data_IF_123326432041
#
_entry.id   IF_123326432041
#
_cell.length_a   1.000
_cell.length_b   1.000
_cell.length_c   1.000
_cell.angle_alpha   90.00
_cell.angle_beta   90.00
_cell.angle_gamma   90.00
#
_symmetry.space_group_name_H-M   'P 1'
#
loop_
_entity.id
_entity.type
_entity.pdbx_description
1 polymer ?
#
# COMPACT_ATOMS: atom_id res chain seq x y z
N UNK A 1 0.66 15.96 43.10
CA UNK A 1 0.54 16.73 41.68
C UNK A 1 1.08 15.98 40.97
N UNK A 2 -0.03 15.25 39.58
CA UNK A 2 0.89 14.69 38.60
C UNK A 2 1.59 15.11 37.47
N UNK A 3 2.48 14.46 37.16
CA UNK A 3 3.14 14.91 36.05
C UNK A 3 3.25 14.51 34.78
N UNK A 4 2.19 15.67 34.02
CA UNK A 4 1.82 15.03 32.73
C UNK A 4 2.88 15.29 31.93
N UNK A 5 3.83 14.10 31.71
CA UNK A 5 4.04 13.39 30.42
C UNK A 5 3.02 13.80 29.65
N UNK A 6 3.26 15.19 28.80
CA UNK A 6 2.27 14.96 27.35
C UNK A 6 3.89 14.35 26.54
N UNK A 7 2.86 13.09 26.21
CA UNK A 7 3.49 11.81 25.45
C UNK A 7 3.95 12.95 24.03
N UNK A 8 5.08 12.82 23.89
CA UNK A 8 5.68 13.26 22.95
C UNK A 8 5.55 12.07 21.96
N UNK A 9 4.25 12.07 21.07
CA UNK A 9 4.14 11.51 20.25
C UNK A 9 5.13 10.76 19.49
N UNK A 10 5.28 9.05 19.55
CA UNK A 10 6.65 9.13 18.96
C UNK A 10 6.35 8.45 17.61
N UNK A 11 7.14 9.57 16.90
CA UNK A 11 7.42 9.53 15.39
C UNK A 11 7.30 7.90 15.08
N UNK A 12 6.29 8.13 13.94
CA UNK A 12 6.99 6.58 13.15
C UNK A 12 8.42 5.96 12.52
N UNK A 13 8.54 5.28 12.35
CA UNK A 13 10.19 4.69 12.25
C UNK A 13 10.61 5.76 10.50
N UNK A 14 9.42 5.99 9.86
CA UNK A 14 9.34 6.64 8.23
C UNK A 14 9.19 7.77 8.84
N UNK A 15 9.11 7.97 10.03
CA UNK A 15 8.84 10.05 9.88
C UNK A 15 9.83 10.57 10.40
N UNK A 16 10.51 9.56 11.45
CA UNK A 16 12.02 9.76 11.81
C UNK A 16 12.95 9.71 10.82
N UNK A 17 12.93 9.37 10.11
CA UNK A 17 14.34 9.18 8.83
C UNK A 17 13.64 10.19 7.79
N UNK A 18 12.22 10.68 7.43
CA UNK A 18 12.22 11.82 6.95
C UNK A 18 12.66 12.98 7.41
N UNK A 19 12.32 13.42 8.62
CA UNK A 19 13.27 14.75 9.26
C UNK A 19 14.66 14.61 9.23
N UNK A 20 15.22 13.43 9.35
CA UNK A 20 16.69 13.43 9.56
C UNK A 20 17.62 13.63 7.84
N UNK A 21 16.55 13.30 6.87
CA UNK A 21 16.66 13.54 5.99
C UNK A 21 16.77 15.12 5.28
N UNK A 22 16.02 15.44 5.76
CA UNK A 22 15.35 17.04 6.19
C UNK A 22 16.45 17.51 6.88
N UNK A 23 16.97 17.36 7.66
CA UNK A 23 18.52 18.13 8.68
C UNK A 23 19.17 17.83 7.96
N UNK A 24 19.61 17.03 7.19
CA UNK A 24 20.75 16.49 6.67
C UNK A 24 21.02 17.25 5.19
N UNK A 25 19.23 17.61 4.46
CA UNK A 25 19.30 18.16 3.91
C UNK A 25 19.75 20.17 3.82
N UNK A 26 19.49 20.17 4.81
CA UNK A 26 19.61 21.63 5.30
C UNK A 26 21.49 21.80 5.86
N UNK A 27 21.86 20.56 6.29
CA UNK A 27 23.99 20.69 6.94
C UNK A 27 24.22 20.59 5.37
N UNK A 28 23.82 20.01 4.61
CA UNK A 28 24.40 19.86 2.96
C UNK A 28 24.75 21.17 2.51
N UNK A 29 23.60 21.37 2.59
CA UNK A 29 23.23 23.07 1.94
C UNK A 29 24.45 24.16 2.64
N UNK A 30 24.54 24.29 3.83
CA UNK A 30 25.04 25.15 4.66
C UNK A 30 26.41 24.40 4.43
N UNK A 31 27.14 23.50 4.07
CA UNK A 31 28.78 22.89 3.88
C UNK A 31 28.77 23.20 2.05
N UNK A 32 28.01 23.20 1.21
CA UNK A 32 27.84 23.44 0.05
C UNK A 32 28.25 25.10 -0.09
N UNK A 33 27.50 25.99 0.67
CA UNK A 33 27.79 27.42 0.49
C UNK A 33 29.12 27.74 1.36
N UNK A 34 30.01 26.60 2.22
CA UNK A 34 31.34 27.04 2.43
C UNK A 34 32.28 26.81 1.76
N UNK A 35 32.14 25.61 0.80
CA UNK A 35 32.88 25.66 -0.27
C UNK A 35 32.79 26.08 -1.60
N UNK A 36 31.64 26.64 -1.84
CA UNK A 36 31.31 28.01 -2.53
C UNK A 36 32.65 29.33 -2.19
N UNK A 37 32.78 29.57 -0.64
CA UNK A 37 33.59 30.68 -0.24
C UNK A 37 34.63 30.29 -0.07
N UNK A 38 35.28 29.22 -0.04
CA UNK A 38 36.50 28.05 0.16
C UNK A 38 37.28 28.27 -1.42
N UNK A 39 36.67 27.65 -2.13
CA UNK A 39 36.59 28.07 -3.70
C UNK A 39 36.73 29.18 -4.37
N UNK A 40 35.76 30.11 -3.70
CA UNK A 40 36.42 31.97 -4.31
C UNK A 40 37.66 32.57 -3.70
N UNK A 41 37.51 31.79 -2.35
CA UNK A 41 39.11 32.38 -1.56
C UNK A 41 40.41 31.61 -2.45
N UNK A 42 40.40 30.80 -2.18
CA UNK A 42 41.17 29.86 -2.92
C UNK A 42 41.59 30.56 -4.34
N UNK A 43 40.81 30.55 -5.33
CA UNK A 43 41.20 31.92 -6.78
C UNK A 43 41.52 33.24 -5.93
N UNK A 44 41.26 33.70 -5.47
CA UNK A 44 41.84 35.08 -5.12
C UNK A 44 43.56 35.43 -4.53
N UNK A 45 43.80 33.77 -3.79
CA UNK A 45 44.74 33.88 -3.42
C UNK A 45 46.33 33.41 -4.47
N UNK A 46 45.50 32.94 -5.99
CA UNK A 46 46.23 32.80 -7.14
C UNK A 46 46.87 34.14 -7.63
N UNK A 47 46.12 35.47 -7.41
CA UNK A 47 46.79 36.17 -8.39
C UNK A 47 47.67 37.28 -7.40
N UNK A 48 48.65 37.47 -8.00
CA UNK A 48 49.83 37.94 -7.35
C UNK A 48 50.93 36.59 -6.45
N UNK A 49 50.38 35.39 -6.36
CA UNK A 49 51.32 35.10 -5.08
C UNK A 49 52.67 34.22 -6.51
N UNK A 50 53.37 33.61 -5.46
CA UNK A 50 54.62 32.83 -6.15
C UNK A 50 53.91 31.49 -6.49
N UNK A 51 55.12 30.58 -7.44
CA UNK A 51 54.52 29.98 -8.43
C UNK A 51 53.97 28.82 -7.19
N UNK A 52 54.88 28.46 -5.74
CA UNK A 52 54.50 27.51 -5.11
C UNK A 52 53.05 27.77 -4.61
N UNK A 53 53.03 28.98 -3.85
CA UNK A 53 51.47 29.36 -3.71
C UNK A 53 50.38 29.28 -4.50
N UNK A 54 50.64 29.50 -5.45
CA UNK A 54 49.69 29.45 -6.97
C UNK A 54 49.69 28.10 -6.94
N UNK A 55 50.14 27.46 -6.65
CA UNK A 55 49.98 25.64 -7.06
C UNK A 55 49.40 25.34 -5.73
N UNK A 56 49.31 25.41 -4.51
CA UNK A 56 48.56 25.18 -3.42
C UNK A 56 47.54 25.85 -3.53
N UNK A 57 47.14 27.06 -3.83
CA UNK A 57 45.75 27.52 -4.10
C UNK A 57 44.96 26.79 -5.30
N UNK A 58 45.61 26.58 -6.45
CA UNK A 58 44.78 25.89 -7.44
C UNK A 58 44.31 24.17 -6.64
N UNK A 59 44.76 24.05 -6.25
CA UNK A 59 44.90 22.24 -5.58
C UNK A 59 43.13 22.41 -4.66
N UNK A 60 43.36 24.04 -3.36
CA UNK A 60 42.81 24.09 -2.55
C UNK A 60 41.13 24.26 -3.42
N UNK A 61 40.96 25.06 -4.59
CA UNK A 61 40.19 25.71 -5.38
C UNK A 61 39.60 23.70 -5.75
N UNK A 62 40.19 23.30 -6.36
CA UNK A 62 39.84 21.66 -6.82
C UNK A 62 39.61 21.07 -6.14
N UNK A 63 40.24 20.62 -4.89
CA UNK A 63 39.65 19.87 -3.56
C UNK A 63 37.99 20.69 -3.41
N UNK A 64 37.73 21.77 -3.00
CA UNK A 64 36.50 22.58 -2.93
C UNK A 64 35.29 21.96 -4.14
N UNK A 65 36.01 22.15 -5.15
CA UNK A 65 35.17 21.81 -6.22
C UNK A 65 34.46 20.48 -6.62
N UNK A 66 35.62 19.81 -6.30
CA UNK A 66 35.80 18.15 -5.74
C UNK A 66 34.41 17.80 -5.17
N UNK A 67 34.57 18.48 -4.05
CA UNK A 67 33.68 18.46 -2.38
C UNK A 67 32.29 19.02 -2.77
N UNK A 68 31.88 19.97 -3.63
CA UNK A 68 31.16 20.35 -3.71
C UNK A 68 30.31 19.56 -4.59
N UNK A 69 30.84 18.53 -5.50
CA UNK A 69 30.60 17.55 -6.61
C UNK A 69 29.81 16.38 -5.78
N UNK A 70 30.75 15.80 -5.07
CA UNK A 70 30.31 15.01 -3.96
C UNK A 70 28.56 15.11 -2.83
N UNK A 71 28.35 16.63 -2.56
CA UNK A 71 27.57 17.03 -2.25
C UNK A 71 26.13 17.18 -2.88
N UNK A 72 26.44 17.44 -4.18
CA UNK A 72 25.34 17.80 -4.97
C UNK A 72 24.90 15.90 -4.97
N UNK A 73 25.73 15.27 -5.21
CA UNK A 73 25.32 14.05 -5.64
C UNK A 73 24.51 13.19 -4.39
N UNK A 74 25.14 13.66 -3.34
CA UNK A 74 24.43 13.34 -2.12
C UNK A 74 23.22 14.17 -2.06
N UNK A 75 23.05 15.09 -2.36
CA UNK A 75 21.37 15.58 -2.18
C UNK A 75 20.66 14.98 -3.22
N UNK A 76 21.05 14.67 -4.37
CA UNK A 76 20.81 13.92 -5.52
C UNK A 76 19.75 12.71 -4.98
N UNK A 77 20.60 11.95 -4.24
CA UNK A 77 20.17 10.78 -3.52
C UNK A 77 19.28 10.65 -2.43
N UNK A 78 19.56 11.98 -1.75
CA UNK A 78 18.20 12.12 -0.74
C UNK A 78 17.00 12.40 -1.22
N UNK A 79 16.90 13.24 -2.44
CA UNK A 79 15.92 13.64 -3.20
C UNK A 79 15.07 12.09 -3.24
N UNK A 80 16.05 11.44 -3.93
CA UNK A 80 15.63 10.13 -4.84
C UNK A 80 14.94 9.43 -3.53
N UNK A 81 15.47 9.47 -1.90
CA UNK A 81 15.05 8.35 -1.37
C UNK A 81 13.77 9.10 -0.41
N UNK A 82 13.37 10.64 -0.66
CA UNK A 82 12.50 11.61 0.21
C UNK A 82 11.31 10.99 -0.40
N UNK A 83 11.28 10.58 -2.00
CA UNK A 83 10.56 10.39 -3.01
C UNK A 83 10.12 9.11 -2.88
N UNK A 84 10.99 8.54 -2.68
CA UNK A 84 10.56 6.96 -2.68
C UNK A 84 9.47 6.93 -1.09
N UNK A 85 10.36 7.59 0.06
CA UNK A 85 9.47 7.43 1.20
C UNK A 85 8.20 7.74 0.90
N UNK A 86 7.79 8.64 0.45
CA UNK A 86 6.75 9.43 0.19
C UNK A 86 5.51 8.34 -0.59
N UNK A 87 6.46 7.97 -1.40
CA UNK A 87 5.13 6.36 -2.31
C UNK A 87 4.98 5.60 -0.74
N UNK A 88 6.05 4.96 0.21
CA UNK A 88 5.90 4.00 0.64
C UNK A 88 4.63 4.52 1.77
N UNK A 89 4.69 5.49 2.23
CA UNK A 89 3.56 6.36 2.67
C UNK A 89 2.59 6.21 2.19
N UNK A 90 1.98 6.85 0.84
CA UNK A 90 0.57 6.89 0.26
C UNK A 90 0.45 4.65 0.42
N UNK A 91 1.39 3.88 -0.46
CA UNK A 91 1.22 2.61 -0.31
C UNK A 91 0.59 2.07 1.09
N UNK A 92 1.39 2.09 2.14
CA UNK A 92 1.07 2.17 3.46
C UNK A 92 -0.47 2.33 3.94
N UNK A 93 -0.43 3.63 3.36
CA UNK A 93 -2.00 3.79 3.80
C UNK A 93 -3.24 3.22 2.85
N UNK A 94 -2.88 3.05 1.73
CA UNK A 94 -4.03 2.41 1.31
C UNK A 94 -3.95 0.72 1.39
N UNK A 95 -2.62 0.12 1.78
CA UNK A 95 -2.60 -1.09 2.35
C UNK A 95 -2.94 -1.34 3.60
N UNK A 96 -3.11 -0.20 4.30
CA UNK A 96 -3.56 -0.30 5.71
C UNK A 96 -5.64 0.18 5.97
N UNK A 97 -6.09 0.55 4.76
CA UNK A 97 -7.73 0.95 4.67
C UNK A 97 -8.00 1.96 5.40
N UNK A 98 -6.63 2.88 5.80
CA UNK A 98 -6.94 3.96 6.38
C UNK A 98 -8.11 5.23 5.33
N UNK A 99 -9.38 5.25 5.66
CA UNK A 99 -10.25 6.23 4.76
C UNK A 99 -11.67 5.35 4.24
N UNK A 100 -11.29 3.77 4.77
CA UNK A 100 -12.79 3.26 4.22
C UNK A 100 -13.30 3.02 5.29
N UNK A 101 -14.43 2.99 5.55
CA UNK A 101 -15.28 2.87 7.00
C UNK A 101 -15.54 1.52 6.92
N UNK A 102 -14.83 0.85 7.42
CA UNK A 102 -14.90 -0.68 7.86
C UNK A 102 -16.62 -1.78 7.98
N UNK A 103 -17.04 -0.28 9.03
CA UNK A 103 -18.81 -0.75 8.77
C UNK A 103 -19.76 -0.33 8.27
N UNK A 104 -19.31 0.86 7.13
CA UNK A 104 -20.11 0.90 6.19
C UNK A 104 -19.58 -0.53 5.01
N UNK A 105 -18.39 -0.75 4.59
CA UNK A 105 -17.99 -1.70 4.15
C UNK A 105 -18.59 -3.41 4.80
N UNK A 106 -18.88 -3.56 5.82
CA UNK A 106 -19.02 -4.89 6.66
C UNK A 106 -21.22 -4.50 6.19
N UNK A 107 -21.33 -3.72 6.50
CA UNK A 107 -22.56 -3.75 6.35
C UNK A 107 -23.18 -3.57 4.63
N UNK A 108 -22.22 -3.35 3.96
CA UNK A 108 -22.40 -3.63 2.57
C UNK A 108 -22.40 -4.85 2.14
N UNK A 109 -21.40 -5.65 2.76
CA UNK A 109 -21.06 -6.83 2.90
C UNK A 109 -21.99 -7.82 3.36
N UNK A 110 -22.83 -7.93 4.42
CA UNK A 110 -23.61 -8.30 4.83
C UNK A 110 -25.00 -7.31 3.91
N UNK A 111 -25.55 -7.23 3.69
CA UNK A 111 -26.57 -6.93 2.63
C UNK A 111 -26.64 -7.51 1.30
N UNK A 112 -25.25 -7.79 1.11
CA UNK A 112 -24.85 -8.63 -0.18
C UNK A 112 -25.56 -10.23 0.14
N UNK A 113 -25.04 -10.32 0.78
CA UNK A 113 -25.15 -11.75 1.37
C UNK A 113 -26.55 -12.46 1.51
N UNK A 114 -27.15 -11.63 2.53
CA UNK A 114 -28.65 -11.27 2.67
C UNK A 114 -29.47 -11.46 1.19
N UNK A 115 -29.22 -10.88 0.57
CA UNK A 115 -30.22 -10.67 -0.70
C UNK A 115 -29.60 -11.46 -1.71
N UNK A 116 -28.33 -12.35 -1.46
CA UNK A 116 -28.06 -13.12 -2.11
C UNK A 116 -28.65 -15.21 -1.34
N UNK A 117 -29.07 -14.80 -0.20
CA UNK A 117 -29.20 -15.62 0.68
C UNK A 117 -31.20 -16.23 0.24
N UNK A 118 -31.46 -14.68 0.29
CA UNK A 118 -32.86 -14.29 0.27
C UNK A 118 -33.10 -15.59 -1.46
N UNK A 119 -32.84 -14.87 -2.15
CA UNK A 119 -32.71 -15.27 -3.79
C UNK A 119 -32.56 -16.79 -3.91
N UNK A 120 -32.13 -17.10 -3.24
CA UNK A 120 -31.77 -18.55 -3.88
C UNK A 120 -32.68 -19.67 -2.77
N UNK A 121 -33.20 -19.18 -1.43
CA UNK A 121 -34.23 -19.44 -0.33
C UNK A 121 -35.93 -19.46 -1.44
N UNK A 122 -35.91 -18.49 -1.83
CA UNK A 122 -36.89 -18.03 -3.02
C UNK A 122 -36.75 -19.20 -3.91
N UNK A 123 -35.73 -19.28 -5.04
CA UNK A 123 -35.55 -20.12 -5.82
C UNK A 123 -35.65 -21.59 -5.25
N UNK A 124 -35.29 -22.09 -4.30
CA UNK A 124 -35.74 -23.62 -3.58
C UNK A 124 -37.07 -23.33 -3.10
N UNK A 125 -37.40 -22.87 -2.45
CA UNK A 125 -38.96 -22.95 -2.27
C UNK A 125 -39.70 -23.08 -3.36
N UNK A 126 -39.79 -22.27 -4.45
CA UNK A 126 -39.95 -22.78 -5.66
C UNK A 126 -39.87 -23.88 -7.15
N UNK A 127 -38.91 -24.95 -6.61
CA UNK A 127 -38.18 -25.63 -6.53
C UNK A 127 -38.66 -26.74 -6.22
N UNK A 128 -38.95 -26.47 -4.81
CA UNK A 128 -39.77 -27.54 -3.70
C UNK A 128 -40.93 -28.23 -4.27
N UNK A 129 -41.76 -26.99 -4.40
CA UNK A 129 -43.53 -26.31 -4.60
C UNK A 129 -44.01 -27.29 -5.95
N UNK A 130 -42.95 -26.88 -7.15
CA UNK A 130 -43.35 -27.96 -8.14
C UNK A 130 -42.75 -29.14 -8.11
N UNK A 131 -42.09 -29.72 -7.14
CA UNK A 131 -41.80 -31.15 -7.05
C UNK A 131 -43.00 -31.68 -6.40
N UNK A 132 -43.79 -30.79 -5.45
CA UNK A 132 -45.08 -31.34 -4.64
C UNK A 132 -46.08 -31.19 -5.85
N UNK A 133 -46.12 -30.19 -6.93
CA UNK A 133 -47.40 -30.47 -7.87
C UNK A 133 -47.49 -31.52 -8.76
N UNK A 134 -45.97 -31.40 -9.32
CA UNK A 134 -45.65 -32.83 -10.25
C UNK A 134 -46.18 -34.36 -9.59
N UNK A 135 -45.58 -34.23 -8.26
CA UNK A 135 -45.87 -35.58 -8.03
C UNK A 135 -47.57 -35.76 -7.24
N UNK A 136 -48.49 -34.51 -7.76
CA UNK A 136 -50.04 -34.89 -7.20
C UNK A 136 -50.66 -35.00 -8.38
N UNK A 137 -49.73 -35.11 -9.82
CA UNK A 137 -50.32 -35.68 -10.89
C UNK A 137 -49.90 -37.33 -11.39
N UNK A 138 -49.52 -38.08 -10.76
CA UNK A 138 -48.66 -39.34 -11.44
C UNK A 138 -49.33 -40.60 -10.47
N UNK A 139 -50.49 -40.00 -9.76
CA UNK A 139 -51.41 -41.06 -8.58
C UNK A 139 -52.59 -40.74 -9.03
N UNK A 140 -53.15 -41.39 -9.60
CA UNK A 140 -54.51 -42.28 -9.94
C UNK A 140 -54.87 -42.93 -11.78
N UNK A 141 -54.64 -44.14 -11.78
CA UNK A 141 -55.33 -44.66 -12.88
C UNK A 141 -54.52 -46.02 -13.05
N UNK A 142 -55.43 -47.25 -12.76
CA UNK A 142 -54.66 -48.70 -13.34
C UNK A 142 -55.73 -49.49 -11.94
N UNK A 143 -56.82 -49.31 -12.18
CA UNK A 143 -57.27 -50.64 -11.34
C UNK A 143 -57.13 -52.37 -12.10
N UNK A 144 -56.85 -53.28 -11.84
CA UNK A 144 -56.13 -54.23 -12.23
C UNK A 144 -58.00 -55.09 -12.17
N UNK A 145 -58.10 -55.78 -13.10
CA UNK A 145 -58.96 -56.74 -13.01
C UNK A 145 -58.59 -57.91 -13.45
N UNK A 146 -58.90 -58.94 -12.28
CA UNK A 146 -58.46 -60.64 -12.32
C UNK A 146 -58.87 -61.28 -13.69
N UNK A 147 -57.93 -62.29 -14.13
CA UNK A 147 -58.02 -62.82 -15.20
C UNK A 147 -58.48 -64.76 -14.61
N UNK A 148 -59.71 -64.99 -14.69
CA UNK A 148 -59.80 -66.00 -14.61
C UNK A 148 -59.31 -67.50 -15.51
N UNK A 149 -59.15 -68.36 -14.77
CA UNK A 149 -58.80 -69.91 -15.52
C UNK A 149 -59.23 -70.65 -14.24
N UNK A 150 -60.46 -71.41 -14.85
CA UNK A 150 -60.53 -72.68 -14.59
C UNK A 150 -59.61 -74.13 -15.24
N UNK A 151 -59.13 -74.68 -13.90
CA UNK A 151 -59.70 -76.35 -13.45
C UNK A 151 -58.86 -77.69 -14.61
N UNK A 152 -58.40 -78.47 -13.84
CA UNK A 152 -58.15 -79.55 -14.29
C UNK A 152 -58.00 -80.05 -15.47
N UNK A 153 -57.34 -81.26 -15.57
CA UNK A 153 -57.27 -82.72 -16.10
C UNK A 153 -56.05 -83.05 -17.01
N UNK A 154 -55.41 -83.89 -16.04
CA UNK A 154 -55.60 -85.42 -16.40
C UNK A 154 -55.09 -86.26 -18.16
N UNK A 155 -53.78 -86.72 -17.96
CA UNK A 155 -54.05 -88.00 -19.20
C UNK A 155 -52.67 -87.40 -19.53
#
# INVERSE_FOLDING_TARGET
MGLEQKSAESLSPLDRLAALLDDLTGEMRAQFELFCKLRATAERLIDGADEAAAKAARGDAKAATDAMALIVRTLEKIDSLQRQLARDREDAALLSGEGEDEEAIKAELLRIIENQAEARAKARLVAWENQREGTSAVGIGGREDPASTPDAGSG
#
